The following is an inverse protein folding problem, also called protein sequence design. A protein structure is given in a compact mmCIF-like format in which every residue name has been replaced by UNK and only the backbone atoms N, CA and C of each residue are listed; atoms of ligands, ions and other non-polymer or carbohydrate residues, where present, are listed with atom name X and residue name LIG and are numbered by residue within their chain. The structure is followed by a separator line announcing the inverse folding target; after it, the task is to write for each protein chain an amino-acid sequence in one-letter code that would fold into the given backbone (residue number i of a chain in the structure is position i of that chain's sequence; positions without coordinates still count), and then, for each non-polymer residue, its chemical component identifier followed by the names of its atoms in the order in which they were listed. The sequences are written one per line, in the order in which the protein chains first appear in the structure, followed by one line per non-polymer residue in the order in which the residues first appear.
data_IF_815219981727
#
_entry.id   IF_815219981727
#
_cell.length_a   1.000
_cell.length_b   1.000
_cell.length_c   1.000
_cell.angle_alpha   90.00
_cell.angle_beta   90.00
_cell.angle_gamma   90.00
#
_symmetry.space_group_name_H-M   'P 1'
#
loop_
_entity.id
_entity.type
_entity.pdbx_description
1 polymer ?
#
# COMPACT_ATOMS: atom_id res chain seq x y z
N UNK A 1 -12.94 13.01 13.16
CA UNK A 1 -13.77 14.64 13.24
C UNK A 1 -13.13 14.96 12.27
N UNK A 2 -13.64 16.34 11.52
CA UNK A 2 -13.78 16.84 10.35
C UNK A 2 -11.94 17.82 10.67
N UNK A 3 -11.44 17.66 10.15
CA UNK A 3 -9.77 18.50 10.19
C UNK A 3 -8.85 17.29 10.12
N UNK A 4 -8.99 15.90 10.51
CA UNK A 4 -7.98 15.19 11.36
C UNK A 4 -8.23 13.44 9.95
N UNK A 5 -7.81 13.18 8.55
CA UNK A 5 -7.53 12.91 7.57
C UNK A 5 -7.26 11.16 8.11
N UNK A 6 -8.41 10.08 7.83
CA UNK A 6 -7.37 8.62 8.39
C UNK A 6 -7.77 7.64 6.82
N UNK A 7 -6.86 7.38 6.18
CA UNK A 7 -7.30 6.01 5.36
C UNK A 7 -7.70 4.77 5.60
N UNK A 8 -8.90 4.69 5.66
CA UNK A 8 -9.54 3.26 5.97
C UNK A 8 -9.61 2.77 4.98
N UNK A 9 -9.42 1.49 5.55
CA UNK A 9 -9.50 0.06 4.86
C UNK A 9 -10.45 -0.92 4.92
N UNK A 10 -10.19 -2.08 4.22
CA UNK A 10 -11.48 -2.91 4.37
C UNK A 10 -11.68 -3.27 5.77
N UNK A 11 -12.62 -4.24 6.22
CA UNK A 11 -12.11 -5.23 8.05
C UNK A 11 -11.61 -6.27 7.82
N UNK A 12 -10.76 -6.48 8.50
CA UNK A 12 -10.24 -8.26 8.87
C UNK A 12 -8.98 -8.11 8.06
N UNK A 13 -8.09 -9.63 7.85
CA UNK A 13 -6.78 -9.44 6.55
C UNK A 13 -6.47 -8.42 5.71
N UNK A 14 -7.32 -8.53 4.54
CA UNK A 14 -7.69 -8.11 3.55
C UNK A 14 -7.43 -6.20 4.14
N UNK A 15 -7.78 -5.85 4.69
CA UNK A 15 -7.65 -4.42 5.13
C UNK A 15 -5.98 -3.97 6.07
N UNK A 16 -5.65 -5.09 6.44
CA UNK A 16 -4.47 -5.42 7.12
C UNK A 16 -3.61 -4.54 6.20
N UNK A 17 -3.63 -5.84 5.22
CA UNK A 17 -2.69 -5.83 3.88
C UNK A 17 -2.92 -4.51 3.08
N UNK A 18 -3.99 -4.55 2.89
CA UNK A 18 -4.14 -2.85 1.92
C UNK A 18 -3.67 -1.52 2.57
N UNK A 19 -3.51 -1.66 4.05
CA UNK A 19 -2.76 -0.52 4.53
C UNK A 19 -1.31 -0.54 4.36
N UNK A 20 -0.85 -1.98 4.43
CA UNK A 20 0.61 -2.35 4.26
C UNK A 20 1.00 -1.64 2.98
N UNK A 21 -0.05 -1.72 1.38
CA UNK A 21 0.35 -1.35 0.39
C UNK A 21 0.06 -0.10 0.12
N UNK A 22 -0.71 0.65 0.74
CA UNK A 22 -1.19 1.95 1.28
C UNK A 22 0.49 2.45 1.38
N UNK A 23 0.85 2.32 2.52
CA UNK A 23 2.00 2.74 3.49
C UNK A 23 3.37 2.47 2.37
N UNK A 24 3.59 1.70 0.99
CA UNK A 24 4.80 1.06 0.38
C UNK A 24 4.28 2.25 -0.31
N UNK A 25 3.33 2.87 -0.96
CA UNK A 25 2.84 3.65 -2.18
C UNK A 25 3.66 5.23 -1.19
N UNK A 26 2.98 5.03 -0.47
CA UNK A 26 3.38 6.60 0.54
C UNK A 26 5.07 6.56 0.37
N UNK A 27 5.60 5.44 1.37
CA UNK A 27 7.07 5.45 1.41
C UNK A 27 7.83 5.29 -0.36
N UNK A 28 7.49 4.70 -1.18
CA UNK A 28 7.76 4.70 -2.76
C UNK A 28 8.41 5.88 -2.92
N UNK A 29 7.41 7.22 -2.52
CA UNK A 29 7.71 8.38 -2.90
C UNK A 29 9.05 8.95 -2.86
N UNK A 30 9.83 8.05 -2.08
CA UNK A 30 11.15 8.49 -1.19
C UNK A 30 12.09 8.10 -1.25
N UNK A 31 11.61 6.44 -1.56
CA UNK A 31 12.52 4.96 -1.41
C UNK A 31 12.68 4.23 -2.23
N UNK A 32 12.99 4.66 -3.45
CA UNK A 32 13.56 3.61 -4.35
C UNK A 32 13.86 2.27 -4.03
N UNK A 33 14.11 1.84 -3.33
CA UNK A 33 13.89 0.16 -2.99
C UNK A 33 12.62 -0.40 -3.00
N UNK A 34 12.12 0.71 -2.12
CA UNK A 34 10.60 0.30 -1.41
C UNK A 34 9.30 0.34 -2.87
N UNK A 35 9.55 1.35 -3.25
CA UNK A 35 8.94 1.22 -4.78
C UNK A 35 9.34 0.38 -5.77
N UNK A 36 10.64 0.03 -6.05
CA UNK A 36 11.13 -1.54 -6.75
C UNK A 36 10.13 -2.61 -6.49
N UNK A 37 10.22 -2.76 -5.28
CA UNK A 37 9.65 -4.29 -4.50
C UNK A 37 8.44 -4.29 -4.85
N UNK A 38 7.57 -3.00 -4.11
CA UNK A 38 5.93 -3.12 -4.54
C UNK A 38 6.14 -3.03 -5.93
N UNK A 39 6.33 -2.37 -6.95
CA UNK A 39 5.93 -2.94 -8.51
C UNK A 39 6.31 -4.16 -8.69
N UNK A 40 7.19 -4.56 -8.51
CA UNK A 40 7.41 -6.24 -8.72
C UNK A 40 6.22 -7.11 -8.26
N UNK A 41 6.21 -6.43 -6.77
CA UNK A 41 4.93 -7.53 -6.53
C UNK A 41 3.58 -7.41 -7.03
N UNK A 42 3.22 -5.99 -7.61
CA UNK A 42 2.22 -5.29 -8.59
C UNK A 42 2.24 -6.13 -9.79
N UNK A 43 3.51 -6.46 -10.18
CA UNK A 43 3.21 -7.24 -11.85
C UNK A 43 3.19 -8.63 -11.37
N UNK A 44 3.02 -9.46 -10.19
CA UNK A 44 3.48 -10.69 -9.91
C UNK A 44 1.89 -11.00 -9.74
N UNK A 45 1.27 -9.98 -9.42
CA UNK A 45 -0.38 -10.14 -9.08
C UNK A 45 -1.05 -10.11 -10.57
N UNK A 46 -1.07 -9.17 -11.17
CA UNK A 46 -1.25 -9.32 -12.59
C UNK A 46 -1.47 -10.12 -13.78
N UNK A 47 -0.50 -11.16 -13.35
CA UNK A 47 0.12 -12.20 -14.36
C UNK A 47 0.00 -13.46 -13.49
N UNK A 48 -1.33 -13.52 -12.64
CA UNK A 48 -2.01 -14.45 -12.19
C UNK A 48 -3.34 -14.61 -12.28
#
# INVERSE_FOLDING_TARGET
PAGIPVASMAIGTTGAKNAAYLAAEILGLKYDKIRSAYEKYRSELENV
#
